data_IF_307476084997
#
_entry.id   IF_307476084997
#
_cell.length_a   1.000
_cell.length_b   1.000
_cell.length_c   1.000
_cell.angle_alpha   90.00
_cell.angle_beta   90.00
_cell.angle_gamma   90.00
#
_symmetry.space_group_name_H-M   'P 1'
#
loop_
_entity.id
_entity.type
_entity.pdbx_description
1 polymer ?
#
# COMPACT_ATOMS: atom_id res chain seq x y z
N UNK A 1 -10.44 -23.07 1.09
CA UNK A 1 -11.87 -23.19 0.65
C UNK A 1 -12.09 -22.43 -0.11
N UNK A 2 -13.38 -23.12 -0.77
CA UNK A 2 -13.37 -22.04 -2.37
C UNK A 2 -14.04 -20.72 -2.16
N UNK A 3 -14.09 -20.43 -0.93
CA UNK A 3 -15.45 -19.01 -0.94
C UNK A 3 -14.44 -17.85 -1.11
N UNK A 4 -15.12 -17.15 -2.68
CA UNK A 4 -14.92 -15.65 -2.72
C UNK A 4 -14.23 -14.80 -1.72
N UNK A 5 -13.89 -13.77 -1.53
CA UNK A 5 -13.09 -12.92 -0.76
C UNK A 5 -12.69 -11.73 -1.58
N UNK A 6 -12.95 -10.48 -1.43
CA UNK A 6 -13.40 -9.02 -1.89
C UNK A 6 -12.01 -8.53 -1.55
N UNK A 7 -11.19 -7.89 -2.94
CA UNK A 7 -10.34 -6.82 -2.24
C UNK A 7 -10.55 -5.89 -3.38
N UNK A 8 -10.45 -4.65 -2.78
CA UNK A 8 -10.56 -3.01 -3.33
C UNK A 8 -9.22 -2.58 -3.27
N UNK A 9 -8.63 -2.58 -5.02
CA UNK A 9 -7.36 -1.83 -4.89
C UNK A 9 -7.61 -0.44 -6.14
N UNK A 10 -6.37 0.29 -5.74
CA UNK A 10 -6.33 1.26 -7.38
C UNK A 10 -5.25 1.00 -8.00
N UNK A 11 -5.59 1.41 -9.56
CA UNK A 11 -4.55 1.50 -10.37
C UNK A 11 -5.06 2.74 -11.13
N UNK A 12 -4.42 3.40 -11.05
CA UNK A 12 -4.45 5.16 -11.86
C UNK A 12 -3.50 5.48 -13.03
N UNK A 13 -2.05 4.83 -13.23
CA UNK A 13 -1.45 5.18 -14.58
C UNK A 13 -3.01 5.26 -15.66
N UNK A 14 -2.50 6.15 -16.75
CA UNK A 14 -2.38 7.27 -16.51
C UNK A 14 -2.67 8.29 -15.99
N UNK A 15 -4.34 8.04 -15.96
CA UNK A 15 -5.15 9.17 -15.74
C UNK A 15 -6.45 8.51 -15.37
N UNK A 16 -6.40 7.85 -14.16
CA UNK A 16 -7.46 7.01 -13.78
C UNK A 16 -7.73 7.72 -12.30
N UNK A 17 -7.12 8.00 -11.61
CA UNK A 17 -6.60 8.52 -9.73
C UNK A 17 -7.96 9.37 -9.78
N UNK A 18 -8.33 10.60 -10.94
CA UNK A 18 -10.00 11.19 -11.09
C UNK A 18 -10.96 10.51 -11.14
N UNK A 19 -11.08 9.14 -11.07
CA UNK A 19 -12.09 8.42 -11.04
C UNK A 19 -12.23 8.16 -9.39
N UNK A 20 -11.29 8.15 -8.69
CA UNK A 20 -11.83 7.62 -7.23
C UNK A 20 -11.68 8.91 -6.43
N UNK A 21 -10.79 10.10 -6.82
CA UNK A 21 -11.13 11.32 -5.74
C UNK A 21 -10.68 12.60 -6.89
N UNK A 22 -11.91 13.50 -6.76
CA UNK A 22 -11.52 14.89 -7.53
C UNK A 22 -9.86 15.36 -7.52
N UNK A 23 -9.21 15.51 -8.37
CA UNK A 23 -7.53 15.67 -8.21
C UNK A 23 -7.42 16.16 -9.56
N UNK A 24 -6.28 17.10 -9.60
CA UNK A 24 -5.63 17.57 -10.88
C UNK A 24 -4.46 16.56 -11.44
N UNK A 25 -5.40 15.64 -12.35
CA UNK A 25 -4.51 14.69 -12.77
C UNK A 25 -3.74 14.21 -13.55
N UNK A 26 -2.65 15.26 -13.57
CA UNK A 26 -1.72 15.03 -14.58
C UNK A 26 -0.07 15.05 -13.99
N UNK A 27 0.63 14.47 -14.64
CA UNK A 27 1.80 14.11 -13.53
C UNK A 27 2.91 15.38 -13.11
N UNK A 28 2.51 16.58 -13.78
CA UNK A 28 3.23 17.76 -13.38
C UNK A 28 2.37 18.45 -12.17
N UNK A 29 1.56 18.56 -11.91
CA UNK A 29 0.89 18.74 -10.25
C UNK A 29 0.95 17.77 -9.28
N UNK A 30 2.15 17.89 -8.94
CA UNK A 30 2.83 16.91 -7.36
C UNK A 30 2.54 17.91 -6.18
N UNK A 31 1.71 16.66 -5.53
CA UNK A 31 1.45 17.10 -3.79
C UNK A 31 1.47 16.04 -2.63
N UNK A 32 1.55 16.71 -2.08
CA UNK A 32 1.38 15.73 -0.62
C UNK A 32 0.40 15.16 -0.54
N UNK A 33 0.24 13.78 -0.07
CA UNK A 33 -1.07 12.96 -0.16
C UNK A 33 -1.40 12.44 1.66
N UNK A 34 -2.58 13.20 2.40
CA UNK A 34 -2.86 12.63 3.59
C UNK A 34 -4.19 11.62 3.29
N UNK A 35 -3.78 10.01 3.81
CA UNK A 35 -4.34 9.12 3.17
C UNK A 35 -5.33 8.85 4.45
N UNK A 36 -6.12 8.78 4.67
CA UNK A 36 -7.35 7.76 5.75
C UNK A 36 -8.46 6.92 5.43
N UNK A 37 -8.06 5.92 5.25
CA UNK A 37 -8.97 5.10 5.10
C UNK A 37 -10.07 4.33 6.68
N UNK A 38 -11.32 4.17 6.41
CA UNK A 38 -12.57 3.75 6.84
C UNK A 38 -12.86 2.30 6.16
N UNK A 39 -12.38 1.45 7.14
CA UNK A 39 -12.95 -0.16 6.31
C UNK A 39 -13.22 -0.84 7.99
N UNK A 40 -13.64 -2.09 7.23
CA UNK A 40 -14.07 -3.19 8.33
C UNK A 40 -12.80 -3.48 9.10
N UNK A 41 -13.55 -4.07 10.30
CA UNK A 41 -12.11 -4.51 11.48
C UNK A 41 -11.39 -5.65 10.86
N UNK A 42 -11.78 -6.69 10.61
CA UNK A 42 -11.16 -7.58 10.02
C UNK A 42 -10.40 -7.53 8.82
N UNK A 43 -10.56 -6.38 7.88
CA UNK A 43 -9.48 -6.27 7.29
C UNK A 43 -8.47 -5.64 7.25
N UNK A 44 -7.14 -5.46 6.17
CA UNK A 44 -6.36 -4.86 6.43
C UNK A 44 -6.11 -3.59 4.98
N UNK A 45 -5.90 -2.69 5.42
CA UNK A 45 -5.30 -1.32 4.73
C UNK A 45 -3.70 -0.83 4.28
N UNK A 46 -3.19 -0.78 3.44
CA UNK A 46 -2.15 -0.69 2.37
C UNK A 46 -2.11 0.80 2.25
N UNK A 47 -0.80 1.42 1.74
CA UNK A 47 -0.76 2.87 1.00
C UNK A 47 0.44 3.06 0.78
N UNK A 48 0.51 3.84 0.27
CA UNK A 48 2.04 4.22 -0.14
C UNK A 48 3.22 4.96 0.99
N UNK A 49 2.81 5.01 2.80
CA UNK A 49 3.56 5.23 3.40
C UNK A 49 3.08 4.20 4.26
N UNK A 50 3.65 4.92 6.12
CA UNK A 50 3.39 3.56 7.14
C UNK A 50 2.18 4.26 7.81
N UNK A 51 1.29 3.58 8.24
CA UNK A 51 0.49 3.97 9.38
C UNK A 51 1.13 4.49 10.65
N UNK A 52 -0.07 5.66 11.10
CA UNK A 52 0.84 6.30 12.10
C UNK A 52 -0.14 6.45 13.03
N UNK A 53 -1.60 5.97 12.83
CA UNK A 53 -2.41 6.00 13.59
C UNK A 53 -3.39 4.72 12.83
N UNK A 54 -4.22 4.14 13.84
CA UNK A 54 -4.96 3.40 14.46
C UNK A 54 -6.37 3.37 15.52
N UNK A 55 -7.43 3.36 14.86
CA UNK A 55 -8.33 3.59 15.78
C UNK A 55 -9.97 3.14 15.42
N UNK A 56 -10.70 2.80 16.42
CA UNK A 56 -12.13 2.17 15.93
C UNK A 56 -13.15 3.67 16.37
N UNK A 57 -13.89 3.79 15.00
CA UNK A 57 -14.67 4.54 15.12
C UNK A 57 -16.11 3.97 14.37
N UNK A 58 -17.64 4.29 14.95
CA UNK A 58 -18.97 3.62 15.08
C UNK A 58 -18.92 2.03 14.52
N UNK A 59 -17.84 1.61 15.18
CA UNK A 59 -17.70 0.18 14.64
C UNK A 59 -16.68 -0.37 13.49
N UNK A 60 -15.92 1.18 12.85
CA UNK A 60 -15.15 0.71 11.91
C UNK A 60 -13.87 0.69 12.01
N UNK A 61 -12.82 0.03 11.26
CA UNK A 61 -11.35 0.47 11.28
C UNK A 61 -11.09 2.00 10.77
N UNK A 62 -10.48 2.59 11.72
CA UNK A 62 -9.72 4.15 10.63
C UNK A 62 -8.32 3.93 10.66
N UNK A 63 -7.75 4.11 9.64
CA UNK A 63 -6.34 3.48 9.43
C UNK A 63 -5.72 4.97 9.10
N UNK A 64 -5.02 5.81 9.55
CA UNK A 64 -4.44 7.25 9.05
C UNK A 64 -2.51 6.77 8.51
N UNK A 65 -2.69 6.71 7.48
CA UNK A 65 -1.19 6.85 7.05
C UNK A 65 -0.50 8.30 7.07
N UNK A 66 1.02 7.83 7.60
CA UNK A 66 2.08 9.06 7.46
C UNK A 66 1.55 10.24 5.43
N UNK A 67 2.09 11.12 5.99
CA UNK A 67 2.09 12.04 4.48
C UNK A 67 3.14 11.31 3.95
N UNK A 68 2.96 11.79 2.45
CA UNK A 68 3.30 11.27 0.83
C UNK A 68 4.79 12.41 1.23
N UNK A 69 5.75 11.65 0.10
CA UNK A 69 6.81 13.00 -0.55
C UNK A 69 6.06 13.80 -1.48
N UNK A 70 6.06 14.85 -2.13
CA UNK A 70 5.27 15.23 -3.45
C UNK A 70 5.85 14.27 -4.47
N UNK A 71 4.49 13.89 -5.06
CA UNK A 71 4.01 12.85 -5.90
C UNK A 71 3.23 13.07 -6.66
N UNK A 72 2.82 12.40 -7.93
CA UNK A 72 2.20 12.84 -9.16
C UNK A 72 0.54 11.99 -8.51
N UNK A 73 -0.43 12.18 -9.36
CA UNK A 73 -1.52 11.49 -8.89
C UNK A 73 -1.59 10.19 -8.76
N UNK A 74 -1.41 9.90 -10.02
CA UNK A 74 -1.55 8.43 -10.49
C UNK A 74 -0.54 7.20 -10.07
N UNK A 75 0.53 8.00 -8.86
CA UNK A 75 1.05 7.01 -8.01
C UNK A 75 0.75 7.06 -6.86
N UNK A 76 -0.47 7.62 -6.23
CA UNK A 76 -1.20 7.07 -5.23
C UNK A 76 -2.20 6.10 -5.24
N UNK A 77 -1.84 5.12 -4.15
CA UNK A 77 -2.27 3.94 -4.30
C UNK A 77 -2.89 3.29 -2.87
N UNK A 78 -3.79 2.37 -2.45
CA UNK A 78 -4.76 1.71 -1.86
C UNK A 78 -4.97 0.75 -2.00
N UNK A 79 -4.78 -0.22 -1.06
CA UNK A 79 -5.17 -1.61 -1.03
C UNK A 79 -5.65 -2.41 0.16
N UNK A 80 -7.19 -2.73 0.12
CA UNK A 80 -8.01 -2.82 0.99
C UNK A 80 -8.59 -4.50 1.09
N UNK A 81 -8.46 -5.01 2.06
CA UNK A 81 -8.53 -6.80 1.68
C UNK A 81 -8.12 -7.57 3.02
N UNK A 82 -8.30 -8.83 2.43
CA UNK A 82 -7.80 -9.88 3.79
C UNK A 82 -6.16 -10.16 3.12
N UNK A 83 -5.42 -9.56 3.88
CA UNK A 83 -3.98 -9.97 3.64
C UNK A 83 -2.86 -9.96 4.80
N UNK A 84 -2.09 -11.11 4.19
CA UNK A 84 -0.97 -10.85 5.16
C UNK A 84 0.30 -10.76 4.60
N UNK A 85 1.70 -9.89 4.88
CA UNK A 85 2.71 -9.85 4.92
C UNK A 85 3.95 -10.95 4.87
N UNK A 86 5.03 -10.97 4.60
CA UNK A 86 6.23 -11.51 5.14
C UNK A 86 6.69 -10.70 5.96
N UNK A 87 7.53 -11.03 7.36
CA UNK A 87 8.28 -10.67 7.97
C UNK A 87 9.08 -9.43 6.88
N UNK A 88 9.25 -8.16 7.74
CA UNK A 88 10.24 -6.97 6.81
C UNK A 88 11.42 -7.45 6.94
N UNK A 89 12.36 -6.93 6.09
CA UNK A 89 13.96 -7.30 5.82
C UNK A 89 14.34 -5.64 5.30
N UNK A 90 15.39 -5.14 6.42
CA UNK A 90 15.92 -3.96 6.65
C UNK A 90 16.89 -3.71 5.04
N UNK A 91 16.87 -2.93 4.55
CA UNK A 91 17.75 -2.73 3.56
C UNK A 91 18.17 -0.88 3.98
N UNK A 92 19.06 -0.56 4.11
CA UNK A 92 19.36 0.21 4.87
C UNK A 92 18.26 0.35 5.91
N UNK A 93 17.71 1.74 5.96
CA UNK A 93 16.50 2.14 6.54
C UNK A 93 15.11 1.69 6.58
N UNK A 94 14.70 1.05 5.21
CA UNK A 94 14.04 0.86 4.53
C UNK A 94 13.43 -0.77 4.85
N UNK A 95 12.16 -1.05 5.62
CA UNK A 95 11.84 -1.89 5.19
C UNK A 95 11.15 -2.48 4.15
N UNK A 96 11.43 -3.75 3.92
CA UNK A 96 11.16 -4.22 2.30
C UNK A 96 9.99 -5.52 2.67
N UNK A 97 9.07 -6.09 2.27
CA UNK A 97 7.99 -6.97 2.56
C UNK A 97 7.01 -7.18 1.39
N UNK A 98 6.70 -8.29 1.54
CA UNK A 98 5.67 -8.64 0.18
C UNK A 98 4.39 -8.53 0.86
N UNK A 99 3.45 -8.09 0.64
CA UNK A 99 1.70 -8.30 1.00
C UNK A 99 1.41 -9.31 -0.28
N UNK A 100 0.49 -10.77 0.74
CA UNK A 100 -0.35 -11.48 -0.12
C UNK A 100 -1.81 -11.64 0.79
N UNK A 101 -2.21 -12.67 -0.39
CA UNK A 101 -3.56 -13.15 0.11
C UNK A 101 -3.13 -14.58 1.49
N UNK A 102 -3.98 -14.52 2.31
CA UNK A 102 -3.87 -15.80 3.54
C UNK A 102 -3.46 -17.07 3.09
N UNK A 103 -2.47 -17.72 3.55
CA UNK A 103 -2.25 -19.11 3.10
C UNK A 103 -1.37 -18.92 2.22
N UNK A 104 -0.62 -17.88 1.39
CA UNK A 104 0.07 -17.69 0.48
C UNK A 104 1.74 -17.00 0.55
N UNK A 105 1.52 -17.05 1.69
CA UNK A 105 3.26 -16.26 2.03
C UNK A 105 4.34 -17.04 1.83
N UNK A 106 3.70 -18.80 1.86
CA UNK A 106 5.00 -19.42 1.89
C UNK A 106 5.71 -19.39 0.32
N UNK A 107 4.87 -18.51 -0.53
CA UNK A 107 5.31 -18.57 -2.39
C UNK A 107 5.83 -17.33 -2.35
N UNK A 108 5.95 -16.30 -1.22
CA UNK A 108 6.28 -14.71 -1.42
C UNK A 108 8.03 -14.68 -1.04
N UNK A 109 8.49 -15.73 -1.24
CA UNK A 109 10.38 -16.01 -0.71
C UNK A 109 11.35 -15.35 -1.68
N UNK A 110 10.89 -15.92 -2.92
CA UNK A 110 11.49 -15.63 -4.35
C UNK A 110 11.33 -14.18 -4.67
N UNK A 111 10.52 -13.33 -4.64
CA UNK A 111 9.95 -12.00 -5.13
C UNK A 111 10.67 -11.18 -3.91
N UNK A 112 10.37 -11.64 -2.71
CA UNK A 112 10.81 -11.03 -1.56
C UNK A 112 12.73 -10.65 -1.42
N UNK A 113 13.32 -11.97 -1.85
CA UNK A 113 14.90 -11.97 -2.31
C UNK A 113 15.29 -11.23 -3.25
N UNK A 114 14.24 -11.11 -4.70
CA UNK A 114 14.78 -9.86 -5.64
C UNK A 114 14.52 -8.45 -5.32
N UNK A 115 13.42 -8.37 -4.26
CA UNK A 115 12.97 -7.17 -4.04
C UNK A 115 13.68 -5.88 -3.18
N UNK A 116 14.39 -7.55 -2.10
CA UNK A 116 15.18 -7.11 -1.18
C UNK A 116 16.83 -6.10 -2.09
N UNK A 117 17.53 -7.48 -2.41
CA UNK A 117 18.36 -7.42 -3.37
C UNK A 117 18.80 -6.58 -4.34
N UNK A 118 17.52 -6.30 -5.40
CA UNK A 118 17.65 -5.05 -6.12
C UNK A 118 17.47 -3.66 -5.83
N UNK A 119 16.89 -3.67 -4.40
CA UNK A 119 16.56 -2.32 -3.61
C UNK A 119 18.33 -2.08 -3.31
N UNK A 120 19.08 -2.93 -3.03
CA UNK A 120 20.33 -3.15 -2.10
C UNK A 120 21.01 -2.36 -3.19
N UNK A 121 21.14 -2.87 -4.74
CA UNK A 121 21.75 -2.62 -5.50
C UNK A 121 21.65 -0.88 -6.66
N UNK A 122 20.24 -1.27 -6.18
CA UNK A 122 19.87 0.77 -6.57
C UNK A 122 20.09 1.77 -5.76
N UNK A 123 20.53 1.41 -4.15
CA UNK A 123 20.53 2.01 -3.24
C UNK A 123 22.36 2.53 -3.40
N UNK A 124 22.87 1.55 -3.48
CA UNK A 124 24.94 1.79 -4.03
C UNK A 124 24.99 1.86 -5.37
N UNK A 125 24.75 1.95 -6.48
CA UNK A 125 25.09 2.81 -7.55
C UNK A 125 24.69 3.95 -7.78
#
# INVERSE_FOLDING_TARGET
>A
TGEARLMAATQFEATDARRAFPCWDEPAFKAVFAVTLVIDPTLTAVSNTSVVGERVERGRKVVTFADTMKMSTYLVAFVVGELEATDAVLVGRTPVRVWCVPGKRHLAAFGHEIGVDSLRFFEDY
#
